data_IF_976668203012
#
_entry.id   IF_976668203012
#
_cell.length_a   1.000
_cell.length_b   1.000
_cell.length_c   1.000
_cell.angle_alpha   90.00
_cell.angle_beta   90.00
_cell.angle_gamma   90.00
#
_symmetry.space_group_name_H-M   'P 1'
#
loop_
_entity.id
_entity.type
_entity.pdbx_description
1 polymer ?
#
# COMPACT_ATOMS: atom_id res chain seq x y z
N UNK A 1 0.83 17.21 12.37
CA UNK A 1 1.80 15.95 11.89
C UNK A 1 1.95 15.16 13.06
N UNK A 2 1.21 15.57 14.02
CA UNK A 2 1.27 14.22 15.24
C UNK A 2 0.22 13.61 14.69
N UNK A 3 -0.62 14.03 14.41
CA UNK A 3 -1.66 13.00 14.06
C UNK A 3 -1.78 11.96 13.16
N UNK A 4 -0.85 12.46 12.01
CA UNK A 4 0.21 11.48 11.42
C UNK A 4 0.45 11.01 11.49
N UNK A 5 1.80 11.31 12.01
CA UNK A 5 2.11 10.00 12.82
C UNK A 5 1.83 9.11 13.94
N UNK A 6 0.90 9.57 14.72
CA UNK A 6 0.28 8.39 15.62
C UNK A 6 -0.70 7.43 14.51
N UNK A 7 -1.20 8.04 13.35
CA UNK A 7 -2.02 6.94 13.11
C UNK A 7 -1.15 6.32 12.01
N UNK A 8 0.28 6.96 11.37
CA UNK A 8 1.03 6.08 10.76
C UNK A 8 1.36 5.05 11.36
N UNK A 9 2.29 5.21 12.84
CA UNK A 9 2.45 4.49 13.65
C UNK A 9 1.50 3.12 14.05
N UNK A 10 0.34 3.24 13.85
CA UNK A 10 -0.78 2.38 14.27
C UNK A 10 -1.15 1.59 13.73
N UNK A 11 -0.78 2.13 11.98
CA UNK A 11 -1.23 1.72 10.69
C UNK A 11 -0.06 0.40 10.14
N UNK A 12 0.99 0.90 10.69
CA UNK A 12 2.39 -0.10 10.30
C UNK A 12 2.28 -1.46 10.79
N UNK A 13 1.92 -2.76 10.10
CA UNK A 13 2.24 -3.91 10.07
C UNK A 13 3.42 -4.38 10.49
N UNK A 14 4.45 -3.66 9.82
CA UNK A 14 5.81 -3.58 10.22
C UNK A 14 6.26 -3.53 11.69
N UNK A 15 5.77 -2.88 12.34
CA UNK A 15 5.76 -2.36 13.73
C UNK A 15 5.61 -3.22 15.20
N UNK A 16 3.91 -3.92 14.38
CA UNK A 16 3.34 -5.29 14.93
C UNK A 16 2.31 -4.22 16.52
N UNK A 17 1.93 -2.87 15.93
CA UNK A 17 1.71 -2.20 16.62
C UNK A 17 0.12 -2.11 16.27
N UNK A 18 -0.57 -2.88 17.30
CA UNK A 18 -2.19 -3.11 17.01
C UNK A 18 -3.12 -1.74 17.75
N UNK A 19 -3.31 -0.93 17.21
CA UNK A 19 -4.85 -0.24 17.81
C UNK A 19 -5.64 -1.23 17.70
N UNK A 20 -6.44 -0.81 18.98
CA UNK A 20 -7.75 -1.87 19.43
C UNK A 20 -9.08 -1.35 18.03
N UNK A 21 -8.81 -0.26 17.20
CA UNK A 21 -9.77 0.24 16.40
C UNK A 21 -9.27 -0.39 15.55
N UNK A 22 -8.14 -1.30 14.75
CA UNK A 22 -7.81 -1.63 13.43
C UNK A 22 -8.13 -3.07 13.65
N UNK A 23 -8.37 -3.54 12.44
CA UNK A 23 -8.75 -5.42 12.23
C UNK A 23 -7.79 -5.48 10.95
N UNK A 24 -6.93 -6.04 11.35
CA UNK A 24 -6.04 -6.58 10.20
C UNK A 24 -6.96 -8.21 9.42
N UNK A 25 -7.49 -7.58 7.85
CA UNK A 25 -7.94 -8.19 7.21
C UNK A 25 -7.32 -9.52 6.76
N UNK A 26 -5.75 -9.35 6.52
CA UNK A 26 -4.79 -9.94 5.58
C UNK A 26 -3.46 -9.40 5.25
N UNK A 27 -2.57 -10.51 5.48
CA UNK A 27 -0.86 -10.05 5.19
C UNK A 27 -0.56 -11.03 3.81
N UNK A 28 0.44 -10.56 3.16
CA UNK A 28 1.37 -11.16 2.32
C UNK A 28 2.38 -10.72 2.29
N UNK A 29 3.46 -11.44 1.55
CA UNK A 29 4.74 -11.59 1.70
C UNK A 29 4.93 -11.71 0.20
N UNK A 30 5.62 -10.82 -0.41
CA UNK A 30 5.99 -10.88 -2.11
C UNK A 30 7.42 -10.46 -2.10
N UNK A 31 7.85 -11.35 -3.00
CA UNK A 31 9.31 -10.93 -3.87
C UNK A 31 9.80 -9.95 -4.20
N UNK A 32 11.01 -9.35 -4.06
CA UNK A 32 11.10 -8.25 -5.23
C UNK A 32 11.18 -8.52 -6.60
N UNK A 33 9.54 -9.02 -7.57
CA UNK A 33 10.21 -9.70 -8.65
C UNK A 33 8.88 -8.93 -9.48
N UNK A 34 8.88 -8.15 -10.79
CA UNK A 34 7.36 -7.91 -11.05
C UNK A 34 6.12 -8.79 -11.62
N UNK A 35 6.83 -9.61 -11.79
CA UNK A 35 5.65 -11.01 -11.82
C UNK A 35 4.62 -11.29 -10.39
N UNK A 36 4.90 -10.52 -9.02
CA UNK A 36 4.35 -10.51 -7.85
C UNK A 36 3.41 -9.62 -8.10
N UNK A 37 3.13 -8.81 -8.43
CA UNK A 37 2.07 -7.36 -8.87
C UNK A 37 0.82 -8.11 -9.11
N UNK A 38 0.73 -8.77 -9.77
CA UNK A 38 -0.39 -9.82 -10.40
C UNK A 38 -1.23 -10.22 -9.21
N UNK A 39 -0.43 -10.88 -8.33
CA UNK A 39 -0.57 -12.08 -7.00
C UNK A 39 -1.14 -10.93 -6.00
N UNK A 40 -0.33 -9.75 -5.52
CA UNK A 40 -0.78 -8.25 -4.62
C UNK A 40 -2.19 -7.89 -4.82
N UNK A 41 -2.48 -7.84 -6.36
CA UNK A 41 -3.58 -6.87 -7.07
C UNK A 41 -4.74 -8.06 -6.48
N UNK A 42 -4.52 -9.28 -6.83
CA UNK A 42 -5.63 -10.52 -6.65
C UNK A 42 -5.81 -10.17 -5.22
N UNK A 43 -5.24 -10.75 -4.70
CA UNK A 43 -4.85 -10.66 -2.75
C UNK A 43 -5.52 -9.63 -2.37
N UNK A 44 -5.50 -8.47 -2.47
CA UNK A 44 -6.19 -7.05 -2.41
C UNK A 44 -7.72 -7.17 -2.79
N UNK A 45 -7.85 -7.51 -3.93
CA UNK A 45 -9.13 -7.62 -4.52
C UNK A 45 -10.06 -8.62 -4.01
N UNK A 46 -9.55 -9.85 -3.42
CA UNK A 46 -10.29 -10.61 -3.18
C UNK A 46 -10.61 -10.58 -1.79
N UNK A 47 -9.98 -9.92 -0.79
CA UNK A 47 -10.16 -9.21 0.20
C UNK A 47 -11.66 -8.38 0.55
N UNK A 48 -11.03 -7.37 -0.37
CA UNK A 48 -12.01 -6.06 -0.66
C UNK A 48 -13.69 -7.03 -0.96
N UNK A 49 -13.69 -8.13 -1.80
CA UNK A 49 -14.95 -8.54 -2.58
C UNK A 49 -15.25 -9.70 -1.09
N UNK A 50 -15.00 -10.31 0.01
CA UNK A 50 -14.81 -11.11 1.11
C UNK A 50 -15.32 -10.17 2.15
N UNK A 51 -15.49 -8.76 2.32
CA UNK A 51 -15.32 -8.17 3.38
C UNK A 51 -16.87 -7.52 2.41
N UNK A 52 -17.05 -7.27 1.62
CA UNK A 52 -18.56 -6.73 1.25
C UNK A 52 -18.10 -5.11 1.36
N UNK A 53 -17.02 -4.47 0.71
CA UNK A 53 -16.80 -3.26 0.26
C UNK A 53 -17.98 -2.62 -0.54
N UNK A 54 -17.50 -1.19 -0.63
CA UNK A 54 -18.52 -0.68 -1.65
C UNK A 54 -18.41 -1.01 -3.10
N UNK A 55 -19.11 -1.03 -4.31
CA UNK A 55 -19.17 -1.65 -5.23
C UNK A 55 -17.79 -1.13 -6.43
N UNK A 56 -17.60 -0.27 -6.12
CA UNK A 56 -16.19 0.61 -6.82
C UNK A 56 -14.55 -0.04 -6.21
N UNK A 57 -15.13 -0.38 -4.98
CA UNK A 57 -13.71 -0.42 -3.90
C UNK A 57 -12.90 -1.24 -4.50
N UNK A 58 -13.16 -2.66 -5.12
CA UNK A 58 -12.34 -3.84 -5.37
C UNK A 58 -11.78 -3.35 -6.29
N UNK A 59 -11.96 -2.77 -7.14
CA UNK A 59 -11.62 -2.46 -9.00
C UNK A 59 -10.33 -1.25 -8.48
N UNK A 60 -10.60 -0.47 -7.93
CA UNK A 60 -10.06 0.45 -7.21
C UNK A 60 -8.90 0.62 -5.96
N UNK A 61 -9.07 -0.76 -5.52
CA UNK A 61 -8.04 -1.19 -4.64
C UNK A 61 -6.88 -2.20 -5.50
N UNK A 62 -7.75 -2.64 -6.21
CA UNK A 62 -6.96 -3.05 -7.56
C UNK A 62 -5.48 -2.46 -8.01
N UNK A 63 -6.10 -1.20 -8.48
CA UNK A 63 -5.45 -0.47 -9.49
C UNK A 63 -4.41 0.06 -8.30
N UNK A 64 -4.75 0.96 -7.30
CA UNK A 64 -3.99 1.43 -6.25
C UNK A 64 -2.82 0.53 -5.64
N UNK A 65 -3.11 -0.64 -5.47
CA UNK A 65 -2.44 -1.66 -4.81
C UNK A 65 -1.09 -1.93 -6.24
N UNK A 66 -1.62 -1.90 -6.95
CA UNK A 66 -0.68 -1.84 -8.68
C UNK A 66 0.48 -1.03 -8.27
N UNK A 67 -0.05 -0.07 -7.81
CA UNK A 67 1.01 1.63 -7.89
C UNK A 67 1.98 1.00 -6.74
N UNK A 68 1.63 1.08 -5.95
CA UNK A 68 2.38 1.18 -4.36
C UNK A 68 3.38 -0.24 -4.38
N UNK A 69 2.78 -1.46 -5.03
CA UNK A 69 3.57 -2.32 -4.98
C UNK A 69 4.68 -2.43 -6.38
N UNK A 70 4.33 -1.84 -7.09
CA UNK A 70 5.64 -1.61 -8.53
C UNK A 70 6.15 -0.54 -7.69
N UNK A 71 6.20 0.78 -7.06
CA UNK A 71 6.90 1.45 -6.79
C UNK A 71 7.95 0.27 -5.41
N UNK A 72 7.36 -0.48 -5.04
CA UNK A 72 7.95 -1.33 -3.52
C UNK A 72 9.31 -1.87 -4.49
N UNK A 73 8.63 -2.79 -5.27
CA UNK A 73 9.43 -3.77 -6.59
C UNK A 73 10.41 -2.93 -7.02
N UNK A 74 10.41 -1.70 -8.04
CA UNK A 74 11.32 -0.63 -8.56
C UNK A 74 12.21 -0.05 -7.86
N UNK A 75 11.57 0.65 -6.50
CA UNK A 75 12.89 1.26 -5.74
C UNK A 75 12.90 0.86 -3.98
N UNK A 76 12.09 0.16 -3.48
CA UNK A 76 12.48 -0.73 -2.20
C UNK A 76 13.52 -1.58 -2.19
N UNK A 77 14.23 -1.68 -3.16
CA UNK A 77 15.61 -2.06 -2.68
C UNK A 77 16.87 -1.56 -2.99
N UNK A 78 17.95 -1.74 -2.73
CA UNK A 78 19.67 -1.85 -3.26
C UNK A 78 19.52 -2.83 -3.80
N UNK A 79 19.65 -4.20 -3.54
CA UNK A 79 19.58 -5.17 -4.79
C UNK A 79 18.70 -6.04 -4.06
N UNK A 80 17.62 -6.21 -5.04
CA UNK A 80 16.70 -7.20 -5.27
C UNK A 80 16.48 -8.16 -4.74
N UNK A 81 17.83 -8.96 -5.04
CA UNK A 81 17.98 -10.68 -4.81
C UNK A 81 18.32 -10.95 -3.67
N UNK A 82 18.70 -9.68 -2.58
CA UNK A 82 18.92 -10.44 -1.54
C UNK A 82 17.83 -9.51 -0.20
N UNK A 83 17.29 -8.89 -0.96
CA UNK A 83 16.46 -8.10 0.05
C UNK A 83 15.17 -8.99 0.97
N UNK A 84 15.07 -8.55 1.93
CA UNK A 84 13.40 -9.40 2.66
C UNK A 84 12.28 -9.14 1.87
N UNK A 85 11.65 -10.05 1.54
CA UNK A 85 10.01 -9.56 0.91
C UNK A 85 9.41 -8.80 1.45
N UNK A 86 8.53 -7.93 0.33
CA UNK A 86 7.57 -6.45 0.32
C UNK A 86 6.60 -7.28 1.20
N UNK A 87 5.70 -6.58 2.31
CA UNK A 87 5.27 -7.19 3.30
C UNK A 87 4.01 -6.07 2.85
N UNK A 88 2.75 -6.66 3.03
CA UNK A 88 1.51 -5.87 2.48
C UNK A 88 0.83 -6.58 3.45
N UNK A 89 -0.09 -5.68 3.96
CA UNK A 89 -1.74 -5.85 4.96
C UNK A 89 -2.63 -4.83 4.57
N UNK A 90 -3.85 -5.59 4.53
CA UNK A 90 -4.87 -4.76 4.47
C UNK A 90 -5.46 -4.80 5.65
N UNK A 91 -6.17 -3.71 6.80
CA UNK A 91 -6.73 -3.25 7.48
C UNK A 91 -8.01 -2.76 7.16
N UNK A 92 -9.09 -2.95 8.29
CA UNK A 92 -9.94 -2.16 8.48
C UNK A 92 -10.02 -1.70 9.66
N UNK A 93 -10.33 0.28 9.39
CA UNK A 93 -10.01 1.16 10.53
C UNK A 93 -11.79 2.02 10.58
N UNK A 94 -12.55 1.64 10.86
CA UNK A 94 -13.93 1.84 10.62
C UNK A 94 -14.85 1.22 9.34
N UNK A 95 -14.91 3.03 9.13
CA UNK A 95 -15.67 3.25 7.65
C UNK A 95 -14.12 2.68 6.25
N UNK A 96 -13.06 2.45 6.88
CA UNK A 96 -11.96 2.92 5.86
C UNK A 96 -11.53 1.45 5.49
N UNK A 97 -11.02 1.19 4.70
CA UNK A 97 -10.16 0.24 4.19
C UNK A 97 -8.59 0.47 3.94
N UNK A 98 -7.43 -0.16 4.04
CA UNK A 98 -6.12 0.36 4.74
C UNK A 98 -5.61 -0.46 3.97
N UNK A 99 -4.78 -0.37 2.94
CA UNK A 99 -3.43 -0.90 2.19
C UNK A 99 -2.17 -0.41 2.46
N UNK A 100 -1.22 -0.98 2.76
CA UNK A 100 0.10 -0.88 3.11
C UNK A 100 0.86 -1.55 2.52
N UNK A 101 2.08 -1.02 2.00
CA UNK A 101 3.10 -1.89 1.82
C UNK A 101 4.44 -1.73 2.63
N UNK A 102 5.44 -2.82 2.96
CA UNK A 102 6.79 -2.17 3.73
C UNK A 102 7.30 -2.89 2.89
N UNK A 103 8.98 -1.88 2.48
CA UNK A 103 10.09 -2.18 1.92
C UNK A 103 11.18 -1.95 2.27
N UNK A 104 12.42 -2.13 2.33
CA UNK A 104 13.55 -2.19 2.70
C UNK A 104 14.46 -1.11 2.47
N UNK A 105 13.90 0.02 1.65
CA UNK A 105 14.37 0.88 1.06
C UNK A 105 14.26 2.00 2.10
N UNK A 106 15.19 2.77 2.02
CA UNK A 106 15.38 4.28 2.25
C UNK A 106 14.60 5.44 1.25
N UNK A 107 14.93 5.26 0.26
CA UNK A 107 14.19 6.30 -0.57
C UNK A 107 13.34 6.74 -0.92
N UNK A 108 12.85 8.21 -1.02
CA UNK A 108 11.73 8.71 -0.78
C UNK A 108 10.85 8.78 -2.13
N UNK A 109 9.28 8.46 -1.60
CA UNK A 109 8.30 8.40 -2.80
C UNK A 109 8.63 9.55 -3.32
N UNK A 110 8.18 9.54 -4.40
CA UNK A 110 7.98 10.67 -5.41
C UNK A 110 6.77 10.62 -5.79
N UNK A 111 5.90 11.78 -6.11
CA UNK A 111 4.90 12.18 -7.28
C UNK A 111 5.50 12.54 -8.47
N UNK A 112 5.82 11.85 -9.56
CA UNK A 112 5.77 12.47 -10.71
C UNK A 112 5.13 13.10 -11.56
N UNK A 113 5.35 13.90 -12.44
CA UNK A 113 4.34 14.57 -13.11
C UNK A 113 4.79 13.60 -15.01
N UNK A 114 3.97 12.48 -15.00
CA UNK A 114 4.43 12.39 -16.07
C UNK A 114 3.47 13.17 -17.38
N UNK A 115 3.93 12.91 -18.41
CA UNK A 115 3.10 13.08 -20.14
C UNK A 115 1.88 12.49 -19.90
N UNK A 116 0.55 12.51 -20.69
CA UNK A 116 -0.93 12.59 -20.80
C UNK A 116 -0.48 11.14 -21.55
N UNK A 117 0.36 11.12 -22.10
CA UNK A 117 0.45 10.06 -23.18
C UNK A 117 1.32 8.64 -22.01
N UNK A 118 2.10 8.85 -21.02
CA UNK A 118 2.98 7.99 -20.57
C UNK A 118 2.11 7.10 -19.77
N UNK A 119 2.34 5.80 -20.13
CA UNK A 119 2.02 4.14 -19.37
C UNK A 119 2.27 3.96 -18.68
N UNK A 120 3.90 4.66 -17.75
CA UNK A 120 4.36 4.41 -16.49
C UNK A 120 4.79 6.05 -16.25
N UNK A 121 5.04 5.42 -14.75
CA UNK A 121 5.20 7.26 -14.01
C UNK A 121 4.24 7.82 -13.36
N UNK A 122 2.69 7.10 -13.30
CA UNK A 122 1.97 7.76 -12.92
C UNK A 122 1.64 7.03 -11.21
N UNK A 123 2.23 5.90 -11.11
CA UNK A 123 2.00 5.36 -9.91
C UNK A 123 1.67 6.20 -8.34
N UNK A 124 2.37 7.49 -7.81
CA UNK A 124 1.75 7.77 -6.61
C UNK A 124 0.74 8.91 -7.08
N UNK A 125 0.35 9.67 -8.01
CA UNK A 125 -0.44 10.54 -9.07
C UNK A 125 -1.59 9.83 -8.68
N UNK A 126 -1.71 8.37 -9.83
CA UNK A 126 -3.23 7.77 -9.42
C UNK A 126 -3.48 7.14 -7.89
N UNK A 127 -2.66 7.55 -7.19
CA UNK A 127 -3.12 7.33 -5.66
C UNK A 127 -3.66 8.10 -5.31
N UNK A 128 -2.83 9.50 -5.02
CA UNK A 128 -3.30 10.90 -4.67
C UNK A 128 -4.60 10.84 -5.32
N UNK A 129 -5.01 9.91 -6.52
CA UNK A 129 -6.30 11.30 -7.00
C UNK A 129 -7.18 10.46 -6.45
N UNK A 130 -7.12 9.00 -7.30
CA UNK A 130 -8.53 7.77 -6.45
C UNK A 130 -8.61 7.53 -4.78
N UNK A 131 -7.33 7.70 -4.10
CA UNK A 131 -7.24 7.43 -2.64
C UNK A 131 -8.60 8.56 -1.53
N UNK A 132 -8.55 8.33 -0.71
CA UNK A 132 -9.66 8.84 0.60
C UNK A 132 -8.36 9.80 1.11
N UNK A 133 -7.32 8.84 1.49
CA UNK A 133 -5.91 9.45 1.73
C UNK A 133 -5.15 8.59 1.48
N UNK A 134 -3.82 8.83 1.62
CA UNK A 134 -2.20 8.03 1.57
C UNK A 134 -1.21 8.94 2.48
N UNK A 135 -0.16 7.75 2.45
CA UNK A 135 0.73 8.70 2.84
C UNK A 135 2.20 7.43 2.88
N UNK A 136 3.28 8.11 3.49
CA UNK A 136 4.73 7.10 3.75
C UNK A 136 5.03 7.73 4.61
N UNK A 137 6.18 6.92 4.86
CA UNK A 137 6.60 6.87 6.40
C UNK A 137 8.21 6.28 6.51
N UNK A 138 9.28 6.90 6.59
CA UNK A 138 10.59 6.30 6.83
C UNK A 138 10.37 5.01 7.95
N UNK A 139 11.37 4.10 8.20
CA UNK A 139 11.53 3.42 9.36
C UNK A 139 13.32 3.17 10.13
N UNK A 140 13.67 2.51 10.62
CA UNK A 140 14.72 2.23 11.11
C UNK A 140 15.50 1.51 9.96
N UNK A 141 14.22 0.36 9.22
CA UNK A 141 14.72 -0.85 8.29
C UNK A 141 14.13 -0.53 6.78
N UNK A 142 13.55 0.40 6.52
CA UNK A 142 12.93 0.62 5.17
C UNK A 142 12.09 1.85 5.34
N UNK A 143 10.95 1.52 4.51
CA UNK A 143 9.88 2.38 4.46
C UNK A 143 8.37 1.76 4.51
N UNK A 144 7.55 2.39 4.87
CA UNK A 144 5.69 2.12 4.17
C UNK A 144 5.43 3.15 3.51
N UNK A 145 4.47 2.24 2.28
CA UNK A 145 3.87 3.45 1.71
C UNK A 145 2.46 2.86 2.29
N UNK A 146 1.02 4.02 2.39
CA UNK A 146 -0.32 3.19 2.23
C UNK A 146 -1.25 3.82 1.90
N UNK A 147 -2.41 3.34 1.32
CA UNK A 147 -3.55 4.19 0.77
C UNK A 147 -4.90 4.25 1.87
N UNK A 148 -5.94 5.00 1.68
CA UNK A 148 -7.33 4.61 2.16
C UNK A 148 -8.16 4.67 1.46
N UNK A 149 -9.41 3.85 1.19
CA UNK A 149 -10.39 3.85 0.97
C UNK A 149 -11.38 4.17 1.69
N UNK A 150 -12.48 4.53 1.54
CA UNK A 150 -14.15 4.92 2.15
C UNK A 150 -14.80 3.50 1.84
N UNK A 151 -14.59 2.39 2.37
CA UNK A 151 -14.71 0.90 1.93
C UNK A 151 -16.29 0.34 1.72
N UNK A 152 -16.69 1.10 3.49
CA UNK A 152 -18.13 0.94 4.20
C UNK A 152 -18.61 1.85 4.77
N UNK A 153 -19.22 2.73 3.03
CA UNK A 153 -20.18 3.88 3.84
C UNK A 153 -20.87 4.33 4.79
#
# INVERSE_FOLDING_TARGET
MEEILNAYTVRTGCLHIVDPALCILGEKCIPHEARNVASARRFVRDIAIEWNTAEAVPEIAELLTSEIVTNAIVHGAVNPATAPPIHITVMREGKLMVVETCDSSNTIPQIRNAAPTATSGRGLTVVKELSHNWGWLPHPNGKSIWFELLAWP
#
